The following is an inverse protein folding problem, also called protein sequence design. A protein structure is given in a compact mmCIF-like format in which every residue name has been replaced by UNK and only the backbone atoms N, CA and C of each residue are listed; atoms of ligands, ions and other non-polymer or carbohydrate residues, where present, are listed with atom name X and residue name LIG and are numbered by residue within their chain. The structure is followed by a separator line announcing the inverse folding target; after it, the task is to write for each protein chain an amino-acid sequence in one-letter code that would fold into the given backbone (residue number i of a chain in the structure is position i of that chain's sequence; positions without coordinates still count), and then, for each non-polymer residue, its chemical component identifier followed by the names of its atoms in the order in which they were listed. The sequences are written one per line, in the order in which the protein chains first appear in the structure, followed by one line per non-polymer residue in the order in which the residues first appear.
data_IF_508189519386
#
_entry.id   IF_508189519386
#
_cell.length_a   1.000
_cell.length_b   1.000
_cell.length_c   1.000
_cell.angle_alpha   90.00
_cell.angle_beta   90.00
_cell.angle_gamma   90.00
#
_symmetry.space_group_name_H-M   'P 1'
#
loop_
_entity.id
_entity.type
_entity.pdbx_description
1 polymer ?
#
# COMPACT_ATOMS: atom_id res chain seq x y z
N UNK A 1 -40.49 23.31 13.65
CA UNK A 1 -40.00 22.03 13.29
C UNK A 1 -40.59 22.06 11.59
N UNK A 2 -39.41 21.67 11.05
CA UNK A 2 -38.87 21.75 9.62
C UNK A 2 -39.50 20.13 9.14
N UNK A 3 -40.34 19.97 8.43
CA UNK A 3 -40.11 18.28 8.00
C UNK A 3 -39.68 18.10 7.31
N UNK A 4 -38.38 16.99 7.63
CA UNK A 4 -37.98 16.16 6.90
C UNK A 4 -37.77 15.26 5.81
N UNK A 5 -39.51 15.14 5.46
CA UNK A 5 -40.21 14.25 4.05
C UNK A 5 -39.82 15.04 2.90
N UNK A 6 -39.66 16.53 3.12
CA UNK A 6 -39.49 17.16 1.66
C UNK A 6 -37.96 17.03 1.36
N UNK A 7 -37.23 17.01 1.74
CA UNK A 7 -35.32 16.61 0.74
C UNK A 7 -35.12 15.95 0.46
N UNK A 8 -36.42 14.65 1.42
CA UNK A 8 -36.01 13.16 0.42
C UNK A 8 -36.62 12.67 -1.11
N UNK A 9 -37.31 13.53 -1.38
CA UNK A 9 -38.40 13.59 -2.88
C UNK A 9 -37.53 14.34 -3.92
N UNK A 10 -36.67 15.25 -3.23
CA UNK A 10 -35.69 16.46 -4.34
C UNK A 10 -34.64 15.50 -4.44
N UNK A 11 -34.02 14.57 -3.63
CA UNK A 11 -32.65 14.09 -4.26
C UNK A 11 -33.15 13.02 -5.07
N UNK A 12 -34.25 12.35 -5.07
CA UNK A 12 -34.33 11.06 -5.96
C UNK A 12 -34.84 11.82 -7.56
N UNK A 13 -34.95 12.80 -7.82
CA UNK A 13 -35.37 12.99 -9.16
C UNK A 13 -34.29 13.36 -9.79
N UNK A 14 -33.38 13.96 -9.28
CA UNK A 14 -31.99 14.25 -10.26
C UNK A 14 -31.33 12.84 -10.59
N UNK A 15 -31.74 11.80 -10.42
CA UNK A 15 -30.91 10.63 -10.66
C UNK A 15 -31.44 9.73 -11.39
N UNK A 16 -32.44 10.21 -12.13
CA UNK A 16 -33.32 9.47 -13.36
C UNK A 16 -33.18 9.97 -14.19
N UNK A 17 -32.57 11.34 -14.40
CA UNK A 17 -32.47 12.98 -15.65
C UNK A 17 -30.77 12.57 -16.58
N UNK A 18 -30.26 11.44 -16.29
CA UNK A 18 -28.82 11.43 -16.52
C UNK A 18 -28.66 10.04 -17.60
N UNK A 19 -29.74 9.41 -17.53
CA UNK A 19 -29.90 7.84 -18.18
C UNK A 19 -30.12 7.92 -19.83
N UNK A 20 -30.93 8.98 -20.30
CA UNK A 20 -31.21 9.02 -21.75
C UNK A 20 -30.58 9.64 -22.56
N UNK A 21 -28.97 9.38 -23.33
CA UNK A 21 -28.57 10.04 -24.69
C UNK A 21 -29.15 9.05 -25.35
N UNK A 22 -29.81 9.44 -27.06
CA UNK A 22 -30.16 8.19 -27.98
C UNK A 22 -28.58 7.70 -28.82
N UNK A 23 -28.12 6.48 -28.71
CA UNK A 23 -27.33 6.57 -29.34
C UNK A 23 -27.57 6.43 -31.33
N UNK A 24 -27.04 7.76 -31.43
CA UNK A 24 -27.51 8.14 -32.70
C UNK A 24 -25.94 6.95 -33.15
N UNK A 25 -26.53 6.32 -34.31
CA UNK A 25 -25.45 5.17 -34.90
C UNK A 25 -24.46 5.81 -35.51
N UNK A 26 -23.42 5.61 -35.52
CA UNK A 26 -22.06 5.51 -36.55
C UNK A 26 -21.14 4.51 -37.06
N UNK A 27 -21.81 3.70 -37.90
CA UNK A 27 -20.96 2.58 -38.20
C UNK A 27 -19.36 3.19 -38.45
N UNK A 28 -19.04 2.74 -37.39
CA UNK A 28 -17.63 2.99 -37.39
C UNK A 28 -16.68 1.27 -37.05
N UNK A 29 -16.07 0.79 -37.83
CA UNK A 29 -15.10 -0.42 -37.54
C UNK A 29 -14.35 -0.47 -36.27
N UNK A 30 -14.18 -1.20 -35.50
CA UNK A 30 -13.65 -1.24 -33.73
C UNK A 30 -12.84 -1.23 -34.20
N UNK A 31 -12.02 -0.04 -34.26
CA UNK A 31 -10.82 0.09 -33.55
C UNK A 31 -10.75 0.26 -32.58
N UNK A 32 -9.72 -1.31 -31.76
CA UNK A 32 -9.87 -1.72 -30.38
C UNK A 32 -9.20 0.05 -29.43
N UNK A 33 -10.18 0.66 -28.67
CA UNK A 33 -10.15 1.55 -27.60
C UNK A 33 -8.33 1.48 -27.33
N UNK A 34 -7.83 2.90 -28.08
CA UNK A 34 -6.55 2.79 -27.36
C UNK A 34 -6.71 2.69 -25.95
N UNK A 35 -5.19 2.04 -25.49
CA UNK A 35 -4.95 1.33 -24.42
C UNK A 35 -5.12 2.79 -23.57
N UNK A 36 -5.56 2.32 -22.19
CA UNK A 36 -5.31 3.65 -21.12
C UNK A 36 -4.43 3.90 -20.94
N UNK A 37 -3.62 5.14 -20.90
CA UNK A 37 -2.74 5.73 -20.96
C UNK A 37 -1.69 4.77 -19.67
N UNK A 38 -0.65 4.39 -20.22
CA UNK A 38 -0.13 3.71 -19.33
C UNK A 38 0.62 4.16 -18.65
N UNK A 39 0.40 5.05 -17.15
CA UNK A 39 0.49 5.41 -15.92
C UNK A 39 2.37 5.31 -15.94
N UNK A 40 2.66 6.35 -16.61
CA UNK A 40 4.65 6.47 -16.08
C UNK A 40 4.10 6.98 -14.32
N UNK A 41 3.33 7.62 -14.88
CA UNK A 41 3.16 7.92 -13.41
C UNK A 41 1.97 7.58 -12.13
N UNK A 42 2.21 6.33 -12.35
CA UNK A 42 1.58 5.41 -11.02
C UNK A 42 2.45 5.60 -10.08
N UNK A 43 1.46 6.28 -8.99
CA UNK A 43 2.36 5.63 -7.47
C UNK A 43 2.35 4.47 -7.15
N UNK A 44 4.27 4.15 -6.71
CA UNK A 44 4.44 2.91 -6.87
C UNK A 44 3.44 2.08 -5.81
N UNK A 45 3.45 0.68 -6.60
CA UNK A 45 2.44 -0.09 -6.37
C UNK A 45 2.41 -0.77 -4.93
N UNK A 46 2.64 0.46 -3.91
CA UNK A 46 2.89 -0.07 -1.96
C UNK A 46 1.56 -1.26 -1.90
N UNK A 47 0.37 -1.08 -2.19
CA UNK A 47 -0.72 -1.51 -1.85
C UNK A 47 -0.52 -3.02 -1.85
N UNK A 48 -0.36 -3.59 -3.39
CA UNK A 48 0.14 -4.41 -4.16
C UNK A 48 1.39 -5.32 -3.84
N UNK A 49 2.20 -4.64 -3.38
CA UNK A 49 3.59 -5.21 -2.23
C UNK A 49 3.27 -5.18 -1.08
N UNK A 50 2.85 -4.67 -0.39
CA UNK A 50 2.28 -4.60 1.16
C UNK A 50 1.55 -6.41 1.03
N UNK A 51 0.20 -6.01 -0.16
CA UNK A 51 -0.20 -7.31 -0.11
C UNK A 51 0.55 -8.78 -0.58
N UNK A 52 1.46 -8.62 -1.40
CA UNK A 52 1.90 -9.52 -1.75
C UNK A 52 3.47 -10.11 -0.49
N UNK A 53 3.79 -9.07 -0.20
CA UNK A 53 4.65 -9.52 1.12
C UNK A 53 3.70 -9.83 2.79
N UNK A 54 2.58 -9.77 2.95
CA UNK A 54 2.21 -9.88 4.20
C UNK A 54 2.38 -10.48 4.65
N UNK A 55 2.45 -11.42 4.89
CA UNK A 55 3.40 -13.00 5.95
C UNK A 55 4.74 -12.33 6.14
N UNK A 56 5.11 -12.47 5.53
CA UNK A 56 6.99 -11.59 5.85
C UNK A 56 6.75 -10.11 6.06
N UNK A 57 5.61 -9.55 6.60
CA UNK A 57 5.65 -7.80 7.14
C UNK A 57 5.01 -8.35 8.63
N UNK A 58 3.86 -9.30 8.33
CA UNK A 58 3.34 -9.40 9.43
C UNK A 58 4.27 -10.22 10.61
N UNK A 59 4.97 -10.59 10.02
CA UNK A 59 6.92 -11.30 10.67
C UNK A 59 7.40 -10.78 11.58
N UNK A 60 7.54 -9.61 11.17
CA UNK A 60 8.72 -8.63 11.77
C UNK A 60 7.72 -7.97 12.67
N UNK A 61 8.84 -6.97 13.63
CA UNK A 61 10.49 -7.29 14.47
C UNK A 61 10.57 -8.98 14.46
N UNK A 62 9.30 -9.45 15.11
CA UNK A 62 9.99 -10.68 15.49
C UNK A 62 10.54 -12.34 14.88
N UNK A 63 10.32 -12.03 13.27
CA UNK A 63 11.29 -12.72 12.42
C UNK A 63 11.49 -11.95 11.22
N UNK A 64 13.02 -12.46 11.29
CA UNK A 64 13.41 -11.77 9.75
C UNK A 64 13.92 -9.97 10.07
N UNK A 65 14.95 -9.87 9.30
CA UNK A 65 15.38 -8.63 9.19
C UNK A 65 14.45 -7.39 8.43
N UNK A 66 14.49 -6.26 8.49
CA UNK A 66 13.77 -5.36 8.12
C UNK A 66 14.34 -4.91 6.69
N UNK A 67 15.98 -4.92 6.44
CA UNK A 67 16.19 -4.62 5.85
C UNK A 67 16.62 -5.76 4.94
N UNK A 68 16.70 -7.06 5.16
CA UNK A 68 17.08 -8.40 4.33
C UNK A 68 15.70 -8.36 3.48
N UNK A 69 14.72 -7.95 4.26
CA UNK A 69 13.00 -8.21 3.60
C UNK A 69 12.70 -6.98 2.49
N UNK A 70 13.61 -5.65 2.64
CA UNK A 70 13.86 -4.29 1.57
C UNK A 70 14.67 -5.12 0.55
N UNK A 71 16.17 -5.47 0.47
CA UNK A 71 16.79 -6.13 -0.41
C UNK A 71 16.38 -6.95 -1.00
N UNK A 72 15.35 -7.98 -0.88
CA UNK A 72 15.30 -9.47 -1.19
C UNK A 72 13.45 -9.46 -2.19
N UNK A 73 12.88 -8.57 -1.89
CA UNK A 73 11.23 -8.25 -2.00
C UNK A 73 11.07 -6.51 -2.14
N UNK A 74 11.26 -5.84 -1.09
CA UNK A 74 10.40 -4.73 -1.25
C UNK A 74 10.80 -3.81 -2.34
N UNK A 75 12.32 -3.41 -2.70
CA UNK A 75 12.37 -2.98 -3.28
C UNK A 75 12.96 -3.07 -4.80
N UNK A 76 13.07 -4.09 -5.18
CA UNK A 76 12.79 -4.51 -6.37
C UNK A 76 11.46 -4.39 -6.85
N UNK A 77 10.57 -5.12 -6.18
CA UNK A 77 8.96 -4.76 -6.74
C UNK A 77 8.27 -3.22 -6.51
N UNK A 78 9.08 -2.34 -5.79
CA UNK A 78 8.61 -0.82 -6.31
C UNK A 78 9.65 -0.80 -7.03
N UNK A 79 10.60 -0.98 -7.82
CA UNK A 79 11.43 -0.37 -8.61
C UNK A 79 12.69 0.41 -7.96
N UNK A 80 12.84 -0.49 -6.93
CA UNK A 80 14.70 0.28 -5.90
C UNK A 80 15.25 -0.43 -6.18
N UNK A 81 15.44 -1.31 -7.31
CA UNK A 81 16.37 -2.02 -7.50
C UNK A 81 18.23 -1.62 -7.20
N UNK A 82 18.11 -0.32 -7.62
CA UNK A 82 19.77 -0.21 -7.30
C UNK A 82 19.94 0.69 -6.11
N UNK A 83 18.90 1.41 -5.21
CA UNK A 83 18.66 1.20 -3.54
C UNK A 83 18.89 -0.23 -3.07
N UNK A 84 18.27 -0.96 -3.34
CA UNK A 84 18.31 -2.42 -2.70
C UNK A 84 19.63 -2.50 -3.29
N UNK A 85 20.36 -2.78 -4.29
CA UNK A 85 21.55 -3.16 -4.20
C UNK A 85 22.99 -2.11 -3.64
N UNK A 86 22.90 -1.11 -3.46
CA UNK A 86 23.38 -0.01 -2.80
C UNK A 86 23.32 -0.30 -1.33
N UNK A 87 22.15 -0.59 -0.37
CA UNK A 87 22.18 -0.86 0.66
C UNK A 87 22.75 -2.13 1.29
N UNK A 88 23.06 -3.23 -0.29
CA UNK A 88 23.66 -4.18 0.42
C UNK A 88 24.99 -4.66 -0.16
N UNK A 89 25.12 -3.61 -0.83
CA UNK A 89 26.93 -3.37 -0.88
C UNK A 89 27.94 -3.77 -0.12
N UNK A 90 28.74 -4.33 -0.16
CA UNK A 90 29.99 -4.72 1.25
C UNK A 90 31.08 -4.55 0.37
N UNK A 91 31.87 -4.27 1.36
CA UNK A 91 34.09 -3.72 1.26
C UNK A 91 33.46 -2.37 0.61
N UNK A 92 32.77 -1.14 0.65
CA UNK A 92 32.58 -0.38 0.29
C UNK A 92 34.00 0.86 1.41
N UNK A 93 34.33 1.50 0.57
CA UNK A 93 35.36 2.73 2.10
C UNK A 93 34.37 3.72 2.72
N UNK A 94 35.29 3.78 3.92
CA UNK A 94 34.14 4.84 4.12
C UNK A 94 34.04 6.33 3.49
N UNK A 95 34.48 6.84 2.74
CA UNK A 95 34.68 7.57 1.52
C UNK A 95 33.08 7.43 0.52
N UNK A 96 33.48 6.29 0.07
CA UNK A 96 32.32 5.96 -0.73
C UNK A 96 30.92 6.19 0.34
N UNK A 97 30.93 5.07 1.10
CA UNK A 97 29.54 4.93 2.02
C UNK A 97 29.05 6.44 2.77
N UNK A 98 29.86 7.39 2.23
CA UNK A 98 29.48 8.80 2.56
C UNK A 98 28.79 9.26 1.52
N UNK A 99 29.28 9.34 0.85
CA UNK A 99 29.13 9.96 -0.97
C UNK A 99 27.85 9.38 -1.50
N UNK A 100 27.53 8.04 -1.01
CA UNK A 100 26.10 7.31 -1.91
C UNK A 100 25.36 7.21 -0.67
N UNK A 101 25.48 8.14 0.68
CA UNK A 101 24.39 8.24 1.87
C UNK A 101 24.26 6.91 2.43
N UNK A 102 24.62 5.99 2.34
CA UNK A 102 24.88 4.43 2.86
C UNK A 102 23.79 4.93 4.20
N UNK A 103 24.23 5.52 5.21
CA UNK A 103 23.34 5.36 6.16
C UNK A 103 21.96 5.96 6.35
N UNK A 104 22.03 6.87 5.29
CA UNK A 104 20.75 8.16 5.29
C UNK A 104 19.81 6.68 4.26
N UNK A 105 20.20 6.21 3.56
CA UNK A 105 19.25 5.06 2.19
C UNK A 105 19.16 4.27 3.03
N UNK A 106 19.73 3.75 4.20
CA UNK A 106 19.73 2.43 4.94
C UNK A 106 18.55 2.38 5.79
N UNK A 107 17.98 3.96 6.14
CA UNK A 107 17.08 4.52 7.69
C UNK A 107 16.39 4.14 6.54
N UNK A 108 15.62 4.72 5.61
CA UNK A 108 14.62 5.08 4.58
C UNK A 108 13.95 4.17 4.30
N UNK A 109 15.15 2.89 3.49
CA UNK A 109 14.63 1.71 3.30
C UNK A 109 14.30 0.79 4.18
N UNK A 110 14.47 0.79 5.38
CA UNK A 110 13.98 0.52 7.01
C UNK A 110 12.60 0.80 7.51
N UNK A 111 12.55 2.44 7.55
CA UNK A 111 10.96 3.11 7.44
C UNK A 111 10.31 2.97 6.70
N UNK A 112 10.45 2.68 5.00
CA UNK A 112 9.45 2.08 4.01
C UNK A 112 9.17 0.70 4.63
N UNK A 113 9.73 0.12 4.58
CA UNK A 113 9.70 -1.64 5.51
C UNK A 113 8.46 -1.33 6.46
N UNK A 114 9.15 -0.67 7.25
CA UNK A 114 8.19 -0.54 8.55
C UNK A 114 6.88 -0.07 8.55
N UNK A 115 6.59 1.36 7.15
CA UNK A 115 5.59 1.87 6.88
C UNK A 115 4.67 0.87 6.17
N UNK A 116 5.21 0.01 5.08
CA UNK A 116 4.50 -0.91 4.62
C UNK A 116 3.74 -2.20 5.55
N UNK A 117 4.58 -2.43 6.72
CA UNK A 117 4.44 -3.35 7.85
C UNK A 117 2.67 -2.69 8.63
N UNK A 118 3.19 -1.38 8.61
CA UNK A 118 2.32 -0.56 9.33
C UNK A 118 0.59 -0.53 8.54
N UNK A 119 0.85 -0.65 7.44
CA UNK A 119 -0.51 -0.66 6.19
C UNK A 119 -0.65 -1.76 6.23
N UNK A 120 -0.26 -3.24 5.88
CA UNK A 120 -0.48 -4.27 6.30
C UNK A 120 -1.35 -4.93 7.37
N UNK A 121 -0.88 -4.32 8.48
CA UNK A 121 -1.51 -4.53 10.01
C UNK A 121 -3.42 -3.32 9.86
N UNK A 122 -2.67 -2.69 9.42
CA UNK A 122 -3.80 -1.79 9.19
C UNK A 122 -5.48 -2.60 8.09
N UNK A 123 -4.96 -3.32 6.45
CA UNK A 123 -5.45 -3.92 6.18
C UNK A 123 -5.87 -4.47 6.92
N UNK A 124 -5.40 -5.81 7.65
CA UNK A 124 -5.94 -7.06 8.50
C UNK A 124 -6.74 -6.81 9.86
N UNK A 125 -6.51 -5.25 10.40
CA UNK A 125 -7.49 -4.76 10.79
C UNK A 125 -8.87 -4.34 10.51
N UNK A 126 -8.88 -3.89 8.89
CA UNK A 126 -9.53 -3.47 7.91
C UNK A 126 -10.68 -4.82 7.85
N UNK A 127 -9.94 -5.43 7.70
CA UNK A 127 -10.95 -6.90 6.95
C UNK A 127 -11.28 -7.79 8.04
N UNK A 128 -11.67 -7.50 9.43
CA UNK A 128 -12.46 -8.02 10.53
C UNK A 128 -13.69 -7.34 9.89
N UNK A 129 -14.35 -8.72 9.83
CA UNK A 129 -15.86 -8.47 9.88
C UNK A 129 -17.29 -8.76 11.04
N UNK A 130 -18.37 -8.62 10.46
CA UNK A 130 -18.99 -9.70 11.68
C UNK A 130 -18.84 -11.04 11.12
N UNK A 131 -18.65 -11.76 10.20
CA UNK A 131 -18.42 -12.86 10.00
C UNK A 131 -17.09 -13.59 10.53
N UNK A 132 -16.23 -12.43 10.72
CA UNK A 132 -14.89 -12.94 11.20
C UNK A 132 -15.17 -13.96 12.90
N UNK A 133 -14.29 -15.10 12.68
CA UNK A 133 -14.13 -15.54 14.32
C UNK A 133 -13.53 -14.92 14.83
N UNK A 134 -13.59 -15.23 16.60
CA UNK A 134 -12.89 -15.08 17.30
C UNK A 134 -11.50 -14.91 17.41
N UNK A 135 -11.36 -16.24 16.87
CA UNK A 135 -9.75 -16.55 17.07
C UNK A 135 -8.88 -15.93 15.77
N UNK A 136 -9.38 -15.57 14.80
CA UNK A 136 -9.15 -14.44 13.90
C UNK A 136 -8.46 -13.27 14.19
N UNK A 137 -9.58 -12.73 14.89
CA UNK A 137 -9.53 -11.24 15.70
C UNK A 137 -8.35 -11.04 17.11
N UNK A 138 -9.02 -12.13 17.54
CA UNK A 138 -7.32 -12.57 18.20
C UNK A 138 -6.22 -12.71 17.79
N UNK A 139 -5.69 -13.20 16.49
CA UNK A 139 -4.88 -13.16 16.11
C UNK A 139 -4.66 -12.17 15.38
N UNK A 140 -5.06 -11.06 15.20
CA UNK A 140 -4.73 -9.73 14.43
C UNK A 140 -4.32 -8.79 15.68
N UNK A 141 -5.30 -9.06 17.11
CA UNK A 141 -4.76 -8.48 18.49
C UNK A 141 -2.88 -8.99 18.72
N UNK A 142 -3.21 -10.20 18.71
CA UNK A 142 -1.57 -10.36 19.38
C UNK A 142 -0.40 -9.87 18.15
N UNK A 143 -1.35 -9.80 16.79
CA UNK A 143 0.00 -9.47 15.94
C UNK A 143 0.11 -7.74 16.01
N UNK A 144 -1.18 -7.17 16.49
CA UNK A 144 -0.91 -5.55 16.79
C UNK A 144 0.21 -5.49 17.71
N UNK A 145 -0.13 -5.83 18.69
CA UNK A 145 0.58 -5.71 20.30
C UNK A 145 1.75 -6.18 20.27
N UNK A 146 2.29 -7.61 19.29
CA UNK A 146 3.77 -7.19 19.05
C UNK A 146 4.54 -6.74 18.18
N UNK A 147 4.24 -5.85 17.22
CA UNK A 147 4.31 -4.90 16.28
C UNK A 147 4.28 -3.33 16.75
N UNK A 148 3.31 -2.84 17.63
CA UNK A 148 3.38 -1.48 18.13
C UNK A 148 4.11 -1.08 18.52
N UNK A 149 5.25 -1.40 19.47
CA UNK A 149 6.63 -1.11 20.24
C UNK A 149 7.66 -0.73 18.74
N UNK A 150 7.96 -1.68 17.70
CA UNK A 150 8.58 -1.20 17.14
C UNK A 150 8.51 -0.56 15.63
N UNK A 151 7.05 -0.36 15.78
CA UNK A 151 6.23 0.69 14.66
C UNK A 151 6.07 2.35 15.13
N UNK A 152 6.30 2.01 16.55
CA UNK A 152 6.08 3.56 16.58
C UNK A 152 7.59 3.70 17.58
N UNK A 153 8.56 3.05 17.77
CA UNK A 153 9.98 3.52 17.55
C UNK A 153 10.47 4.75 17.04
N UNK A 154 10.83 5.95 17.37
CA UNK A 154 11.79 6.88 16.51
C UNK A 154 10.49 7.80 16.04
N UNK A 155 9.22 8.08 16.25
CA UNK A 155 7.92 8.70 15.75
C UNK A 155 7.75 9.67 16.40
N UNK A 156 8.75 10.12 17.88
CA UNK A 156 8.35 10.78 19.16
C UNK A 156 9.81 12.15 18.94
#
# INVERSE_FOLDING_TARGET
MPNHAACSLFLACALLTLLTVPVAGRSEEPTPPPPPPALVDRLPAFYEVAKANATQLAALPAQGETLALFKAAIGPQLGLQDAAMTVGAKGLTPTMSRELLLADLTRAANELTRALAAWQLAQAAMDLDSSTTTDQRQAVQRQVEAQLPWLTEGTS
#
